data_IF_716162357108
#
_entry.id   IF_716162357108
#
_cell.length_a   1.000
_cell.length_b   1.000
_cell.length_c   1.000
_cell.angle_alpha   90.00
_cell.angle_beta   90.00
_cell.angle_gamma   90.00
#
_symmetry.space_group_name_H-M   'P 1'
#
loop_
_entity.id
_entity.type
_entity.pdbx_description
1 polymer ?
#
# COMPACT_ATOMS: atom_id res chain seq x y z
N UNK A 1 -14.94 1.28 0.49
CA UNK A 1 -13.62 1.53 1.16
C UNK A 1 -12.22 0.53 1.84
N UNK A 2 -11.74 0.83 1.24
CA UNK A 2 -10.43 -0.46 1.69
C UNK A 2 -9.37 0.30 2.30
N UNK A 3 -8.78 -0.69 2.95
CA UNK A 3 -7.13 0.23 3.84
C UNK A 3 -6.20 -1.34 3.73
N UNK A 4 -5.07 -1.16 3.00
CA UNK A 4 -4.25 -1.82 2.63
C UNK A 4 -2.86 -1.11 3.48
N UNK A 5 -2.05 -2.34 4.04
CA UNK A 5 -1.05 -1.94 4.71
C UNK A 5 0.11 -2.88 4.63
N UNK A 6 1.31 -2.72 4.99
CA UNK A 6 2.43 -3.41 4.77
C UNK A 6 3.40 -3.11 6.31
N UNK A 7 2.61 -3.98 7.23
CA UNK A 7 3.71 -3.74 8.44
C UNK A 7 5.14 -4.01 8.39
N UNK A 8 6.09 -2.68 8.60
CA UNK A 8 7.52 -2.76 8.92
C UNK A 8 7.89 -2.13 7.53
N UNK A 9 7.08 -1.75 6.95
CA UNK A 9 7.18 -0.83 5.24
C UNK A 9 6.71 0.26 5.60
N UNK A 10 7.41 1.46 4.74
CA UNK A 10 6.41 3.12 5.10
C UNK A 10 6.14 3.05 3.28
N UNK A 11 4.97 3.57 3.37
CA UNK A 11 4.49 3.60 1.76
C UNK A 11 4.05 5.09 1.71
N UNK A 12 5.07 5.87 0.40
CA UNK A 12 5.14 6.93 0.02
C UNK A 12 4.00 7.03 -1.25
N UNK A 13 3.17 7.78 -1.54
CA UNK A 13 2.08 8.18 -2.35
C UNK A 13 3.11 9.29 -3.05
N UNK A 14 2.76 8.71 -4.35
CA UNK A 14 3.37 10.24 -5.92
C UNK A 14 2.26 10.15 -6.56
N UNK A 15 1.38 9.76 -6.55
CA UNK A 15 0.41 10.00 -7.59
C UNK A 15 -0.89 9.12 -7.04
N UNK A 16 -2.08 10.12 -7.46
CA UNK A 16 -3.43 9.78 -7.40
C UNK A 16 -4.51 10.13 -8.42
N UNK A 17 -5.31 9.41 -9.21
CA UNK A 17 -6.47 9.54 -10.13
C UNK A 17 -5.88 9.78 -11.44
N UNK A 18 -4.71 8.69 -11.54
CA UNK A 18 -3.66 9.06 -13.06
C UNK A 18 -2.82 10.09 -12.69
N UNK A 19 -2.70 11.39 -12.19
CA UNK A 19 -2.01 12.77 -11.74
C UNK A 19 -0.94 12.24 -10.68
N UNK A 20 0.55 12.74 -11.32
CA UNK A 20 1.23 12.81 -10.43
C UNK A 20 1.27 14.05 -9.17
N UNK A 21 1.82 13.37 -8.11
CA UNK A 21 1.40 14.56 -6.76
C UNK A 21 2.67 15.60 -6.69
N UNK A 22 2.55 16.92 -7.87
CA UNK A 22 3.41 17.70 -7.80
C UNK A 22 2.60 18.45 -7.56
N UNK A 23 3.09 19.65 -6.57
CA UNK A 23 2.26 21.29 -6.27
C UNK A 23 2.41 22.35 -8.09
N UNK A 24 2.09 23.75 -7.54
CA UNK A 24 1.87 24.38 -8.91
C UNK A 24 3.55 24.60 -9.48
N UNK A 25 4.54 25.01 -8.16
CA UNK A 25 5.80 24.92 -7.90
C UNK A 25 6.65 23.70 -8.66
N UNK A 26 6.00 22.63 -8.93
CA UNK A 26 6.89 21.69 -9.46
C UNK A 26 6.94 21.24 -8.42
N UNK A 27 7.14 21.24 -7.21
CA UNK A 27 7.73 20.48 -6.27
C UNK A 27 7.06 19.05 -6.00
N UNK A 28 7.29 18.17 -5.49
CA UNK A 28 6.71 17.09 -5.06
C UNK A 28 6.17 17.36 -3.76
N UNK A 29 4.93 16.88 -3.80
CA UNK A 29 3.67 16.75 -2.66
C UNK A 29 3.51 15.48 -1.88
N UNK A 30 4.23 14.86 -2.24
CA UNK A 30 4.28 13.13 -1.47
C UNK A 30 3.64 13.14 -0.52
N UNK A 31 3.17 11.89 0.07
CA UNK A 31 2.80 11.91 1.81
C UNK A 31 2.98 10.19 1.62
N UNK A 32 3.74 10.34 3.26
CA UNK A 32 4.05 8.52 3.76
C UNK A 32 3.05 8.77 4.29
N UNK A 33 2.91 7.77 4.63
CA UNK A 33 1.78 6.56 5.67
C UNK A 33 1.92 5.06 5.99
N UNK A 34 1.57 4.70 6.60
CA UNK A 34 2.17 2.98 7.23
C UNK A 34 0.79 2.35 6.37
N UNK A 35 -0.28 2.93 6.52
CA UNK A 35 -1.36 2.57 5.42
C UNK A 35 -2.20 3.50 4.72
N UNK A 36 -3.10 2.71 4.16
CA UNK A 36 -3.87 3.86 2.87
C UNK A 36 -5.27 2.98 2.97
N UNK A 37 -6.27 3.95 2.96
CA UNK A 37 -7.76 3.78 2.40
C UNK A 37 -8.17 4.47 1.32
N UNK A 38 -8.69 3.54 0.37
CA UNK A 38 -9.34 4.20 -1.24
C UNK A 38 -10.82 3.32 -1.34
N UNK A 39 -11.45 4.29 -1.90
CA UNK A 39 -12.55 3.93 -2.30
C UNK A 39 -13.03 3.47 -3.90
N UNK A 40 -13.88 2.64 -4.65
CA UNK A 40 -14.19 2.40 -5.93
C UNK A 40 -13.75 3.40 -6.75
N UNK A 41 -13.24 3.09 -6.92
CA UNK A 41 -12.78 4.29 -8.75
C UNK A 41 -11.63 4.92 -8.44
N UNK A 42 -11.05 5.39 -7.07
CA UNK A 42 -9.73 5.59 -6.16
C UNK A 42 -8.78 5.05 -7.36
N UNK A 43 -7.71 5.39 -7.21
CA UNK A 43 -6.29 4.89 -7.38
C UNK A 43 -5.48 5.80 -6.64
N UNK A 44 -4.22 5.00 -6.10
CA UNK A 44 -2.84 5.77 -5.71
C UNK A 44 -1.69 4.48 -6.33
N UNK A 45 -0.65 5.34 -6.91
CA UNK A 45 0.28 5.00 -6.95
C UNK A 45 1.51 5.95 -6.12
N UNK A 46 1.77 4.32 -5.75
CA UNK A 46 2.72 4.34 -4.29
C UNK A 46 4.16 3.98 -4.48
N UNK A 47 5.30 4.30 -4.11
CA UNK A 47 6.61 4.03 -3.73
C UNK A 47 7.13 3.41 -1.91
N UNK A 48 7.26 2.30 -2.40
CA UNK A 48 7.85 1.72 -1.32
C UNK A 48 9.06 0.71 -1.23
N UNK A 49 10.20 2.09 -0.65
CA UNK A 49 11.55 2.22 -0.51
C UNK A 49 11.78 1.39 0.19
N UNK A 50 13.04 0.13 0.09
CA UNK A 50 13.37 -0.85 0.51
C UNK A 50 14.17 -0.63 0.73
N UNK A 51 15.20 0.27 0.28
CA UNK A 51 17.05 0.53 1.09
C UNK A 51 16.49 0.96 2.28
N UNK A 52 17.80 -0.01 2.76
CA UNK A 52 18.16 -0.41 4.28
C UNK A 52 17.34 -1.27 5.34
N UNK A 53 16.09 -1.52 4.46
CA UNK A 53 15.14 -2.72 5.50
C UNK A 53 15.54 -3.91 5.26
N UNK A 54 15.45 -4.63 6.22
CA UNK A 54 16.21 -6.43 6.47
C UNK A 54 15.57 -7.04 5.82
N UNK A 55 16.61 -7.65 5.39
CA UNK A 55 15.89 -9.08 4.30
C UNK A 55 14.74 -9.77 5.00
N UNK A 56 13.84 -10.06 4.40
CA UNK A 56 12.22 -10.72 5.17
C UNK A 56 11.13 -10.88 3.91
N UNK A 57 10.39 -11.41 4.85
CA UNK A 57 8.94 -11.48 4.11
C UNK A 57 8.11 -10.24 5.46
N UNK A 58 7.21 -9.34 4.03
CA UNK A 58 6.28 -8.43 4.48
C UNK A 58 5.01 -8.72 3.95
N UNK A 59 3.77 -8.92 4.67
CA UNK A 59 2.88 -9.13 4.27
C UNK A 59 1.83 -7.78 3.60
N UNK A 60 1.79 -7.60 2.44
CA UNK A 60 0.91 -6.68 1.86
C UNK A 60 -0.48 -7.26 1.72
N UNK A 61 -1.24 -6.38 2.71
CA UNK A 61 -2.87 -7.39 3.14
C UNK A 61 -3.49 -5.74 3.83
N UNK A 62 -4.86 -6.48 3.15
CA UNK A 62 -6.32 -5.66 3.74
C UNK A 62 -6.25 -5.74 5.09
N UNK A 63 -6.93 -4.61 6.00
CA UNK A 63 -7.04 -4.43 7.34
C UNK A 63 -8.28 -5.34 7.73
N UNK A 64 -8.94 -5.27 7.27
CA UNK A 64 -10.25 -6.35 7.38
C UNK A 64 -10.28 -7.61 7.21
N UNK A 65 -10.25 -8.17 8.06
CA UNK A 65 -10.30 -9.66 8.32
C UNK A 65 -11.17 -10.49 6.96
N UNK A 66 -12.32 -9.94 6.72
CA UNK A 66 -13.22 -10.33 5.94
C UNK A 66 -12.73 -10.62 4.57
N UNK A 67 -11.83 -9.33 3.98
CA UNK A 67 -11.37 -9.38 2.93
C UNK A 67 -9.99 -10.11 2.37
N UNK A 68 -9.64 -11.24 4.03
CA UNK A 68 -8.40 -11.56 4.00
C UNK A 68 -9.13 -13.17 3.72
N UNK A 69 -10.24 -13.40 3.11
CA UNK A 69 -10.26 -14.80 3.38
C UNK A 69 -11.27 -15.16 1.66
N UNK A 70 -11.48 -16.59 1.31
CA UNK A 70 -12.14 -17.12 0.29
C UNK A 70 -12.84 -17.92 0.65
N UNK A 71 -14.06 -17.21 0.84
CA UNK A 71 -15.49 -17.60 1.39
C UNK A 71 -15.34 -18.28 3.06
N UNK A 72 -15.03 -19.50 3.05
CA UNK A 72 -14.83 -20.34 4.30
C UNK A 72 -13.66 -20.60 4.68
N UNK A 73 -12.53 -20.10 3.58
CA UNK A 73 -11.07 -19.98 3.93
C UNK A 73 -10.88 -19.25 4.71
N UNK A 74 -9.50 -19.08 5.67
CA UNK A 74 -9.26 -17.95 5.93
C UNK A 74 -7.72 -17.87 5.20
N UNK A 75 -7.01 -16.76 5.66
CA UNK A 75 -5.50 -16.31 4.99
C UNK A 75 -5.85 -16.36 3.36
N UNK A 76 -6.89 -15.86 2.93
CA UNK A 76 -6.77 -15.37 1.45
C UNK A 76 -7.27 -14.44 1.00
N UNK A 77 -7.88 -14.06 -0.63
CA UNK A 77 -8.38 -13.15 -0.67
C UNK A 77 -6.98 -11.69 -0.77
N UNK A 78 -7.73 -10.58 -0.13
CA UNK A 78 -6.41 -9.63 -0.30
C UNK A 78 -5.48 -9.65 0.39
N UNK A 79 -4.51 -10.40 -0.01
CA UNK A 79 -3.22 -10.75 0.54
C UNK A 79 -2.26 -11.12 -0.44
N UNK A 80 -0.88 -10.54 -0.13
CA UNK A 80 0.19 -11.22 -0.56
C UNK A 80 1.66 -10.91 0.33
N UNK A 81 3.21 -11.41 -0.41
CA UNK A 81 4.21 -11.25 0.03
C UNK A 81 5.12 -9.86 -0.57
N UNK A 82 5.60 -9.28 0.09
CA UNK A 82 6.94 -8.77 -0.77
C UNK A 82 8.26 -9.15 0.24
N UNK A 83 9.17 -9.41 -1.07
CA UNK A 83 9.98 -10.46 -0.29
C UNK A 83 11.51 -9.68 -0.26
N UNK A 84 12.32 -9.37 0.61
CA UNK A 84 13.37 -8.62 0.56
C UNK A 84 14.72 -9.46 0.54
N UNK A 85 15.67 -9.25 -0.70
CA UNK A 85 16.16 -10.08 -0.33
C UNK A 85 17.74 -9.62 -0.07
#
# INVERSE_FOLDING_TARGET
>A
FWTITAMGLTMKVVGTGARHMRGIDGKNIYKEAASHNFGGGETLDIIIDTTDVAPGTYFLHATEVHQMSNATQLDGGMITEIVIN
#
